data_IF_216192562560
#
_entry.id   IF_216192562560
#
_cell.length_a   1.000
_cell.length_b   1.000
_cell.length_c   1.000
_cell.angle_alpha   90.00
_cell.angle_beta   90.00
_cell.angle_gamma   90.00
#
_symmetry.space_group_name_H-M   'P 1'
#
loop_
_entity.id
_entity.type
_entity.pdbx_description
1 polymer ?
#
# COMPACT_ATOMS: atom_id res chain seq x y z
N UNK A 1 2.61 21.15 23.73
CA UNK A 1 2.79 19.58 22.83
C UNK A 1 1.84 20.29 21.23
N UNK A 2 2.54 20.18 20.44
CA UNK A 2 2.11 20.31 18.80
C UNK A 2 1.66 19.00 18.19
N UNK A 3 0.66 18.92 18.07
CA UNK A 3 0.10 17.45 17.36
C UNK A 3 0.34 17.30 15.93
N UNK A 4 1.48 17.15 15.32
CA UNK A 4 1.42 17.13 13.82
C UNK A 4 0.45 16.46 13.51
N UNK A 5 -0.79 16.93 13.14
CA UNK A 5 -1.66 16.12 11.68
C UNK A 5 -1.07 16.01 10.43
N UNK A 6 -0.30 14.90 10.35
CA UNK A 6 0.28 14.52 9.45
C UNK A 6 -0.61 13.66 8.52
N UNK A 7 -1.71 13.33 8.59
CA UNK A 7 -2.50 13.40 7.30
C UNK A 7 -3.70 14.37 6.74
N UNK A 8 -3.12 15.60 7.31
CA UNK A 8 -4.83 16.33 6.79
C UNK A 8 -4.12 17.55 5.87
N UNK A 9 -2.34 17.56 5.38
CA UNK A 9 -1.73 18.10 3.98
C UNK A 9 -2.41 17.36 2.99
N UNK A 10 -3.23 16.55 2.71
CA UNK A 10 -2.96 15.90 1.30
C UNK A 10 -4.65 16.07 1.03
N UNK A 11 -4.09 17.20 0.20
CA UNK A 11 -5.31 17.59 -0.63
C UNK A 11 -6.60 18.49 -0.40
N UNK A 12 -6.32 19.70 -0.42
CA UNK A 12 -7.32 20.75 -0.38
C UNK A 12 -7.36 21.36 -2.44
N UNK A 13 -7.60 19.94 -2.86
CA UNK A 13 -8.33 20.20 -4.04
C UNK A 13 -9.89 20.69 -4.25
N UNK A 14 -9.81 21.86 -4.42
CA UNK A 14 -10.95 22.47 -4.87
C UNK A 14 -11.82 22.28 -5.95
N UNK A 15 -12.83 21.44 -6.16
CA UNK A 15 -13.37 20.90 -7.11
C UNK A 15 -14.47 22.04 -7.79
N UNK A 16 -13.44 22.54 -9.27
CA UNK A 16 -14.47 23.35 -10.40
C UNK A 16 -15.21 22.48 -10.20
N UNK A 17 -16.87 23.11 -10.91
CA UNK A 17 -17.75 21.97 -11.38
C UNK A 17 -17.92 22.85 -12.99
N UNK A 18 -17.27 21.62 -13.86
CA UNK A 18 -17.43 21.47 -15.13
C UNK A 18 -18.71 20.51 -15.81
N UNK A 19 -19.73 21.71 -16.23
CA UNK A 19 -20.99 20.88 -16.89
C UNK A 19 -20.38 19.76 -18.16
N UNK A 20 -21.07 18.39 -17.36
CA UNK A 20 -21.63 16.87 -18.13
C UNK A 20 -21.57 17.29 -19.56
N UNK A 21 -21.08 17.42 -20.46
CA UNK A 21 -22.23 16.82 -21.74
C UNK A 21 -22.38 16.21 -22.22
N UNK A 22 -23.90 15.71 -22.87
CA UNK A 22 -24.65 14.45 -22.83
C UNK A 22 -23.62 13.33 -23.71
N UNK A 23 -24.33 11.95 -23.35
CA UNK A 23 -23.93 10.56 -24.06
C UNK A 23 -23.86 10.77 -25.50
N UNK A 24 -22.44 10.00 -25.85
CA UNK A 24 -22.32 9.30 -26.74
C UNK A 24 -22.87 8.15 -27.13
N UNK A 25 -23.30 7.58 -27.55
CA UNK A 25 -23.95 6.11 -27.95
C UNK A 25 -22.34 4.78 -27.71
N UNK A 26 -22.35 4.21 -27.07
CA UNK A 26 -21.49 3.30 -26.67
C UNK A 26 -21.81 1.92 -27.99
N UNK A 27 -20.58 1.94 -28.63
CA UNK A 27 -20.56 1.20 -29.86
C UNK A 27 -19.82 -0.15 -29.22
N UNK A 28 -20.74 -1.11 -29.57
CA UNK A 28 -20.26 -2.44 -29.03
C UNK A 28 -18.79 -2.98 -29.66
N UNK A 29 -18.22 -3.33 -28.38
CA UNK A 29 -17.06 -3.56 -28.46
C UNK A 29 -16.51 -5.07 -29.36
N UNK A 30 -16.36 -5.07 -30.32
CA UNK A 30 -16.45 -6.75 -31.05
C UNK A 30 -15.09 -6.96 -30.09
N UNK A 31 -15.33 -8.45 -29.53
CA UNK A 31 -14.54 -9.29 -28.76
C UNK A 31 -13.36 -9.60 -30.22
N UNK A 32 -11.86 -9.46 -29.71
CA UNK A 32 -10.96 -9.30 -29.85
C UNK A 32 -10.21 -10.52 -30.01
N UNK A 33 -10.66 -11.31 -31.31
CA UNK A 33 -9.88 -12.55 -31.70
C UNK A 33 -8.04 -12.06 -31.95
N UNK A 34 -7.73 -13.08 -31.45
CA UNK A 34 -5.84 -14.21 -31.62
C UNK A 34 -5.86 -13.09 -30.02
N UNK A 35 -4.41 -13.99 -29.42
CA UNK A 35 -4.14 -13.70 -28.83
C UNK A 35 -2.59 -12.58 -28.99
N UNK A 36 -2.69 -11.32 -29.82
CA UNK A 36 -1.53 -10.84 -29.42
C UNK A 36 -1.05 -10.43 -28.45
N UNK A 37 0.25 -10.46 -27.57
CA UNK A 37 1.00 -9.88 -26.75
C UNK A 37 0.73 -8.72 -26.48
N UNK A 38 -0.11 -8.07 -25.60
CA UNK A 38 -0.69 -6.75 -25.56
C UNK A 38 0.65 -6.27 -24.79
N UNK A 39 1.35 -5.15 -25.41
CA UNK A 39 2.49 -4.14 -24.36
C UNK A 39 2.15 -3.91 -22.97
N UNK A 40 2.84 -3.82 -22.24
CA UNK A 40 2.45 -3.53 -20.76
C UNK A 40 1.20 -2.22 -20.72
N UNK A 41 -0.39 -2.39 -20.21
CA UNK A 41 -1.15 -1.15 -20.30
C UNK A 41 -2.02 -1.28 -19.04
N UNK A 42 -2.25 -0.26 -18.45
CA UNK A 42 -3.74 -0.44 -17.12
C UNK A 42 -4.35 -1.14 -17.65
N UNK A 43 -5.18 -0.65 -18.98
CA UNK A 43 -6.09 -1.42 -19.64
C UNK A 43 -6.26 -2.88 -19.16
N UNK A 44 -7.88 -2.99 -18.04
CA UNK A 44 -7.73 -4.61 -17.94
C UNK A 44 -7.95 -5.29 -18.87
N UNK A 45 -8.34 -5.81 -20.32
CA UNK A 45 -8.29 -6.17 -21.40
C UNK A 45 -7.39 -6.63 -21.93
N UNK A 46 -5.57 -6.09 -21.52
CA UNK A 46 -4.96 -6.42 -22.57
C UNK A 46 -3.98 -6.96 -21.11
N UNK A 47 -3.59 -7.00 -20.10
CA UNK A 47 -2.96 -7.05 -18.58
C UNK A 47 -3.96 -8.04 -18.26
N UNK A 48 -3.62 -9.11 -18.21
CA UNK A 48 -4.66 -10.18 -17.69
C UNK A 48 -3.45 -10.42 -15.92
N UNK A 49 -2.03 -10.32 -15.84
CA UNK A 49 -1.92 -10.21 -14.37
C UNK A 49 -1.40 -8.58 -13.67
N UNK A 50 -2.01 -8.11 -14.17
CA UNK A 50 -2.10 -6.86 -13.37
C UNK A 50 -3.34 -6.71 -12.20
N UNK A 51 -2.68 -7.10 -11.10
CA UNK A 51 -4.07 -7.10 -9.47
C UNK A 51 -4.64 -5.46 -9.77
N UNK A 52 -5.95 -5.79 -9.77
CA UNK A 52 -6.96 -4.51 -10.24
C UNK A 52 -6.87 -3.97 -8.39
N UNK A 53 -6.10 -3.72 -7.97
CA UNK A 53 -6.32 -3.41 -6.10
C UNK A 53 -5.45 -2.43 -6.21
N UNK A 54 -5.27 -1.45 -5.39
CA UNK A 54 -4.40 -0.60 -5.44
C UNK A 54 -3.47 -1.35 -4.00
N UNK A 55 -2.35 -0.99 -4.04
CA UNK A 55 -1.29 -1.33 -3.11
C UNK A 55 -0.38 -0.30 -2.83
N UNK A 56 -0.54 -0.37 -1.73
CA UNK A 56 0.17 1.00 -0.94
C UNK A 56 1.47 0.18 -0.32
N UNK A 57 2.39 1.14 0.26
CA UNK A 57 3.35 1.24 0.70
C UNK A 57 3.74 2.14 1.68
N UNK A 58 3.79 1.79 3.49
CA UNK A 58 4.62 3.10 3.97
C UNK A 58 5.22 2.41 5.10
N UNK A 59 6.43 3.24 4.17
CA UNK A 59 7.82 2.92 4.87
C UNK A 59 8.47 3.79 5.92
N UNK A 60 9.01 2.95 7.13
CA UNK A 60 9.00 4.07 8.38
C UNK A 60 10.65 3.35 9.27
N UNK A 61 10.87 4.38 10.36
CA UNK A 61 12.18 3.82 10.75
C UNK A 61 11.22 3.53 12.29
N UNK A 62 12.14 2.73 12.88
CA UNK A 62 11.55 2.89 14.32
C UNK A 62 11.46 3.66 15.22
N UNK A 63 10.85 4.11 16.60
CA UNK A 63 10.90 4.92 17.51
C UNK A 63 12.48 5.57 17.84
N UNK A 64 12.76 6.63 17.86
CA UNK A 64 14.81 6.80 18.52
C UNK A 64 14.17 5.58 20.24
N UNK A 65 15.55 5.42 20.47
CA UNK A 65 15.67 4.33 21.58
C UNK A 65 15.06 3.42 21.92
N UNK A 66 14.73 2.22 21.08
CA UNK A 66 13.79 0.97 20.96
C UNK A 66 14.99 0.28 19.47
N UNK A 67 15.33 -0.70 20.19
CA UNK A 67 15.84 -1.60 19.37
C UNK A 67 14.96 -2.32 18.04
N UNK A 68 15.63 -2.75 17.29
CA UNK A 68 15.18 -3.58 16.51
C UNK A 68 14.03 -4.92 16.46
N UNK A 69 14.41 -5.49 17.38
CA UNK A 69 13.45 -6.78 18.17
C UNK A 69 12.48 -6.34 18.36
N UNK A 70 12.97 -4.54 19.81
CA UNK A 70 11.20 -4.32 20.08
C UNK A 70 10.66 -3.43 18.92
N UNK A 71 10.81 -3.11 17.99
CA UNK A 71 10.24 -2.79 17.13
C UNK A 71 9.56 -3.83 16.38
N UNK A 72 9.76 -4.39 15.63
CA UNK A 72 9.75 -5.96 15.55
C UNK A 72 8.82 -6.47 16.50
N UNK A 73 9.11 -6.89 17.42
CA UNK A 73 8.04 -7.61 18.08
C UNK A 73 6.87 -6.68 18.86
N UNK A 74 7.01 -5.30 19.05
CA UNK A 74 6.02 -4.43 19.28
C UNK A 74 4.77 -4.74 18.40
N UNK A 75 5.28 -4.26 16.84
CA UNK A 75 4.44 -4.24 15.99
C UNK A 75 3.54 -5.60 15.24
N UNK A 76 4.19 -6.84 15.33
CA UNK A 76 3.66 -7.96 14.90
C UNK A 76 3.14 -8.47 16.39
N UNK A 77 3.52 -8.21 17.42
CA UNK A 77 1.96 -8.88 18.61
C UNK A 77 1.61 -7.66 19.11
N UNK A 78 1.76 -6.45 19.38
CA UNK A 78 0.47 -5.53 20.33
C UNK A 78 0.11 -4.88 19.21
N UNK A 79 0.56 -4.14 17.96
CA UNK A 79 -0.61 -3.11 17.44
C UNK A 79 -1.10 -4.37 16.24
N UNK A 80 -0.81 -4.98 16.25
CA UNK A 80 -1.94 -6.38 15.66
C UNK A 80 -3.10 -6.26 16.01
N UNK A 81 -2.97 -6.67 17.12
CA UNK A 81 -4.35 -6.75 18.33
C UNK A 81 -4.87 -5.41 18.01
N UNK A 82 -4.27 -4.13 18.02
CA UNK A 82 -5.30 -3.38 17.62
C UNK A 82 -5.82 -2.82 16.45
N UNK A 83 -4.78 -2.98 15.69
CA UNK A 83 -4.79 -2.74 14.18
C UNK A 83 -6.13 -3.47 13.03
N UNK A 84 -5.81 -4.91 13.76
CA UNK A 84 -6.73 -6.12 12.60
C UNK A 84 -8.03 -6.33 12.42
N UNK A 85 -8.50 -5.79 13.58
CA UNK A 85 -10.21 -5.43 13.39
C UNK A 85 -10.87 -4.05 12.50
N UNK A 86 -9.71 -3.42 12.78
CA UNK A 86 -9.89 -2.02 11.79
C UNK A 86 -9.69 -2.05 10.36
N UNK A 87 -8.22 -2.63 10.50
CA UNK A 87 -8.13 -2.79 8.59
C UNK A 87 -9.35 -3.76 8.51
N UNK A 88 -10.01 -4.98 8.91
CA UNK A 88 -11.08 -5.70 8.22
C UNK A 88 -12.50 -4.86 8.19
N UNK A 89 -12.56 -4.04 8.88
CA UNK A 89 -13.82 -2.93 9.03
C UNK A 89 -13.85 -2.36 7.76
N UNK A 90 -12.46 -1.53 7.15
CA UNK A 90 -12.93 -1.01 5.66
C UNK A 90 -12.56 -1.82 4.61
N UNK A 91 -12.64 -2.86 5.28
CA UNK A 91 -12.31 -3.78 3.51
C UNK A 91 -10.81 -3.85 3.02
N UNK A 92 -9.81 -3.73 3.68
CA UNK A 92 -8.59 -4.32 3.31
C UNK A 92 -8.62 -5.65 2.81
N UNK A 93 -8.21 -5.78 2.01
CA UNK A 93 -8.07 -7.36 1.23
C UNK A 93 -6.73 -7.62 2.01
N UNK A 94 -5.44 -7.30 1.74
CA UNK A 94 -4.57 -8.05 2.35
C UNK A 94 -3.95 -6.80 3.01
N UNK A 95 -2.89 -7.05 4.43
CA UNK A 95 -2.35 -6.02 5.14
C UNK A 95 -1.41 -7.32 5.07
N UNK A 96 -0.13 -6.65 5.22
CA UNK A 96 1.17 -7.15 5.72
C UNK A 96 2.41 -6.38 6.51
N UNK A 97 3.33 -6.67 7.14
CA UNK A 97 4.52 -6.07 7.81
C UNK A 97 5.32 -6.67 7.06
N UNK A 98 6.04 -5.74 6.64
CA UNK A 98 7.51 -5.77 6.20
C UNK A 98 8.71 -5.29 7.45
N UNK A 99 9.57 -6.73 7.59
CA UNK A 99 10.06 -6.30 8.67
C UNK A 99 11.84 -6.00 7.99
N UNK A 100 12.40 -5.43 8.41
CA UNK A 100 13.99 -5.02 7.95
C UNK A 100 15.07 -4.79 9.25
N UNK A 101 16.40 -5.55 9.15
CA UNK A 101 16.86 -5.15 10.26
C UNK A 101 18.14 -4.31 9.57
N UNK A 102 18.86 -3.58 10.47
CA UNK A 102 20.48 -3.60 9.64
C UNK A 102 20.80 -4.69 9.33
N UNK A 103 21.13 -5.68 9.92
CA UNK A 103 21.44 -6.97 9.36
C UNK A 103 21.45 -7.61 8.12
N UNK A 104 19.95 -6.98 7.89
CA UNK A 104 19.07 -7.80 6.93
C UNK A 104 19.54 -6.61 5.63
N UNK A 105 19.83 -5.40 5.75
CA UNK A 105 19.87 -4.51 5.00
C UNK A 105 21.44 -4.54 4.44
N UNK A 106 22.38 -5.06 5.40
CA UNK A 106 23.74 -5.18 5.20
C UNK A 106 24.09 -6.00 4.27
N UNK A 107 23.34 -7.21 4.24
CA UNK A 107 23.25 -8.56 2.68
C UNK A 107 22.88 -7.86 1.40
N UNK A 108 22.34 -6.40 1.21
CA UNK A 108 22.35 -5.94 0.15
C UNK A 108 23.52 -4.81 -0.36
N UNK A 109 24.79 -4.44 0.88
CA UNK A 109 25.56 -3.81 0.50
C UNK A 109 26.75 -4.32 0.04
N UNK A 110 26.45 -4.29 -1.23
CA UNK A 110 28.17 -4.84 -2.17
C UNK A 110 28.96 -3.59 -2.66
N UNK A 111 30.10 -3.80 -2.81
CA UNK A 111 30.63 -2.43 -3.54
C UNK A 111 30.17 -2.18 -5.08
N UNK A 112 29.92 -0.85 -5.43
CA UNK A 112 29.56 -0.85 -6.85
C UNK A 112 27.61 -1.11 -6.96
N UNK A 113 27.36 -1.66 -5.45
CA UNK A 113 25.63 -1.89 -5.55
C UNK A 113 24.80 -0.62 -5.87
N UNK A 114 23.57 -1.02 -5.50
CA UNK A 114 22.53 0.05 -5.39
C UNK A 114 22.45 0.69 -3.91
N UNK A 115 22.05 1.59 -3.86
CA UNK A 115 21.59 1.98 -2.61
C UNK A 115 20.62 1.16 -2.37
N UNK A 116 20.69 1.32 -0.59
CA UNK A 116 19.63 0.52 -0.10
C UNK A 116 18.95 1.53 0.86
N UNK A 117 17.94 1.04 0.71
CA UNK A 117 16.72 2.01 2.08
C UNK A 117 16.78 1.65 3.14
N UNK A 118 17.11 2.86 4.23
CA UNK A 118 17.74 2.73 5.01
C UNK A 118 15.82 2.63 6.48
N UNK A 119 14.96 1.93 6.21
CA UNK A 119 14.17 1.89 6.60
C UNK A 119 13.71 0.76 7.31
N UNK A 120 13.19 1.16 8.33
CA UNK A 120 13.12 -0.54 9.52
C UNK A 120 12.05 -1.34 9.21
N UNK A 121 10.63 -0.74 8.68
CA UNK A 121 10.27 -1.45 8.12
C UNK A 121 9.18 -0.91 6.94
N UNK A 122 7.64 -1.43 6.64
CA UNK A 122 6.97 -1.09 5.56
C UNK A 122 5.82 -1.70 5.91
N UNK A 123 4.79 -1.14 6.23
CA UNK A 123 2.92 -1.35 6.06
C UNK A 123 2.31 -1.79 4.77
N UNK A 124 2.11 -2.57 3.86
CA UNK A 124 1.84 -2.98 3.16
C UNK A 124 0.38 -3.51 2.82
N UNK A 125 -0.97 -2.65 2.35
CA UNK A 125 -2.15 -2.81 1.89
C UNK A 125 -2.55 -2.62 1.09
N UNK A 126 -3.43 -3.83 0.74
CA UNK A 126 -4.08 -3.83 -0.48
C UNK A 126 -5.77 -3.51 -0.53
N UNK A 127 -5.78 -2.40 -1.45
CA UNK A 127 -7.26 -2.06 -0.92
C UNK A 127 -8.12 -1.95 -2.02
N UNK A 128 -9.29 -2.07 -1.95
CA UNK A 128 -10.45 -2.02 -3.32
C UNK A 128 -10.35 -0.49 -4.12
N UNK A 129 -10.12 0.63 -3.37
CA UNK A 129 -9.66 1.90 -3.69
C UNK A 129 -9.15 2.59 -2.85
N UNK A 130 -9.14 4.03 -3.25
CA UNK A 130 -8.15 5.04 -2.64
C UNK A 130 -8.96 5.78 -1.53
N UNK A 131 -10.11 5.53 -2.07
CA UNK A 131 -11.29 6.16 -1.09
C UNK A 131 -11.05 5.71 0.54
N UNK A 132 -11.29 4.37 -0.32
CA UNK A 132 -11.21 3.16 1.25
C UNK A 132 -10.00 3.79 2.05
N UNK A 133 -9.04 3.84 1.67
CA UNK A 133 -7.39 4.33 2.13
C UNK A 133 -7.55 5.00 2.90
N UNK A 134 -8.55 6.68 2.29
CA UNK A 134 -8.44 7.54 2.99
C UNK A 134 -9.38 7.80 3.94
N UNK A 135 -10.64 6.91 3.71
CA UNK A 135 -11.51 6.56 5.24
C UNK A 135 -10.91 6.34 6.11
N UNK A 136 -10.05 5.19 5.83
CA UNK A 136 -8.87 4.73 7.10
C UNK A 136 -8.50 5.59 7.97
N UNK A 137 -7.57 6.31 7.08
CA UNK A 137 -7.20 7.41 7.45
C UNK A 137 -7.77 8.48 8.70
N UNK A 138 -8.97 8.81 8.06
CA UNK A 138 -9.48 10.08 8.74
C UNK A 138 -10.84 9.55 9.77
N UNK A 139 -10.98 8.46 9.96
CA UNK A 139 -11.54 7.99 10.80
C UNK A 139 -11.23 8.05 12.46
N UNK A 140 -11.94 8.40 12.93
CA UNK A 140 -11.50 8.98 14.80
C UNK A 140 -11.40 7.59 15.15
N UNK A 141 -11.13 6.49 14.96
CA UNK A 141 -10.72 5.16 15.89
C UNK A 141 -8.99 5.55 15.59
N UNK A 142 -8.82 5.65 14.05
CA UNK A 142 -6.83 5.73 13.60
C UNK A 142 -6.80 6.85 14.40
N UNK A 143 -6.94 7.83 14.16
CA UNK A 143 -6.27 9.24 15.19
C UNK A 143 -6.03 8.82 16.44
N UNK A 144 -7.11 8.59 17.33
CA UNK A 144 -7.60 8.56 18.66
C UNK A 144 -6.98 7.31 19.36
N UNK A 145 -6.62 5.49 18.51
CA UNK A 145 -6.10 4.85 19.12
C UNK A 145 -4.94 4.31 18.45
N UNK A 146 -5.32 3.72 16.98
CA UNK A 146 -3.94 3.71 16.14
C UNK A 146 -2.90 4.50 16.10
N UNK A 147 -2.84 5.68 15.79
CA UNK A 147 -2.01 6.79 16.03
C UNK A 147 -1.25 7.02 17.61
N UNK A 148 -1.75 6.67 18.38
CA UNK A 148 -1.19 6.32 19.85
C UNK A 148 -0.54 5.43 19.73
N UNK A 149 -0.98 4.40 19.74
CA UNK A 149 -0.48 2.59 19.47
C UNK A 149 1.18 3.31 18.79
N UNK A 150 0.91 3.31 17.57
CA UNK A 150 1.77 3.84 16.67
C UNK A 150 3.37 4.63 17.62
N UNK A 151 2.70 5.34 18.47
CA UNK A 151 3.60 6.77 18.58
C UNK A 151 4.33 5.44 19.85
N UNK A 152 4.53 4.62 20.40
CA UNK A 152 5.18 3.52 20.42
C UNK A 152 6.23 2.88 19.99
N UNK A 153 6.38 2.68 18.64
CA UNK A 153 7.00 2.17 18.02
C UNK A 153 7.51 2.71 16.80
N UNK A 154 6.92 4.02 16.08
CA UNK A 154 7.04 4.83 15.12
C UNK A 154 7.93 5.73 15.01
N UNK A 155 8.54 5.97 14.18
CA UNK A 155 9.13 7.24 13.54
C UNK A 155 8.45 8.17 12.74
N UNK A 156 7.11 8.63 13.09
CA UNK A 156 6.32 9.14 11.82
C UNK A 156 6.93 10.26 11.09
N UNK A 157 8.15 10.73 11.54
CA UNK A 157 8.60 11.99 10.75
C UNK A 157 9.29 11.12 9.91
N UNK A 158 9.67 9.87 9.67
CA UNK A 158 10.38 9.28 8.55
C UNK A 158 9.42 8.54 7.89
N UNK A 159 8.24 8.73 7.79
CA UNK A 159 6.80 7.82 7.00
C UNK A 159 7.72 8.57 5.29
N UNK A 160 7.30 7.23 4.45
CA UNK A 160 7.03 7.62 3.23
C UNK A 160 6.24 6.53 2.79
N UNK A 161 5.55 7.32 1.32
CA UNK A 161 4.51 6.47 0.75
C UNK A 161 4.71 6.58 -0.79
N UNK A 162 4.73 5.22 -0.83
CA UNK A 162 3.75 5.07 -2.53
C UNK A 162 2.68 4.18 -2.40
N UNK A 163 2.23 3.56 -4.05
CA UNK A 163 1.17 3.47 -4.50
C UNK A 163 1.23 3.14 -5.97
N UNK A 164 0.63 2.16 -6.20
CA UNK A 164 0.67 0.71 -7.23
C UNK A 164 -0.06 -0.30 -7.77
N UNK A 165 0.30 -0.51 -8.80
CA UNK A 165 -0.58 -1.91 -8.95
C UNK A 165 0.63 -2.77 -8.90
N UNK A 166 0.32 -3.83 -8.35
CA UNK A 166 1.06 -5.63 -8.73
C UNK A 166 1.16 -6.02 -10.02
N UNK A 167 2.00 -6.08 -10.56
CA UNK A 167 2.18 -7.21 -12.06
C UNK A 167 3.21 -8.18 -11.52
N UNK A 168 2.00 -9.42 -11.83
CA UNK A 168 2.78 -10.24 -10.97
C UNK A 168 3.27 -11.62 -12.40
N UNK A 169 4.48 -11.69 -12.34
CA UNK A 169 5.15 -11.96 -13.66
C UNK A 169 5.56 -13.80 -12.90
N UNK A 170 5.48 -14.07 -11.87
CA UNK A 170 6.10 -15.14 -11.02
C UNK A 170 5.27 -15.14 -9.42
N UNK A 171 4.17 -16.49 -9.53
CA UNK A 171 3.85 -16.88 -8.40
C UNK A 171 3.93 -18.33 -7.85
N UNK A 172 4.13 -18.46 -6.72
CA UNK A 172 4.83 -19.84 -6.20
C UNK A 172 5.58 -20.72 -7.16
N UNK A 173 6.80 -20.12 -7.73
CA UNK A 173 7.38 -20.79 -8.66
C UNK A 173 6.88 -21.23 -10.03
N UNK A 174 5.98 -20.19 -10.35
CA UNK A 174 5.34 -20.73 -12.12
C UNK A 174 4.78 -19.38 -12.67
N UNK A 175 5.35 -19.13 -14.16
CA UNK A 175 5.33 -18.00 -14.34
C UNK A 175 3.59 -18.27 -14.56
N UNK A 176 2.96 -16.74 -13.87
CA UNK A 176 2.13 -16.39 -14.39
C UNK A 176 1.70 -15.99 -15.83
N UNK A 177 0.66 -16.52 -16.68
CA UNK A 177 0.25 -15.56 -17.52
C UNK A 177 -1.39 -14.67 -17.34
N UNK A 178 -1.59 -15.35 -16.42
CA UNK A 178 -3.23 -14.39 -16.18
C UNK A 178 -3.50 -14.58 -14.47
N UNK A 179 -3.27 -13.60 -14.01
CA UNK A 179 -3.79 -13.41 -12.27
C UNK A 179 -4.83 -14.06 -12.22
N UNK A 180 -5.12 -15.31 -11.07
CA UNK A 180 -5.93 -15.77 -11.17
C UNK A 180 -6.42 -14.96 -9.56
N UNK A 181 -6.14 -13.96 -8.65
CA UNK A 181 -6.51 -13.60 -7.39
C UNK A 181 -7.08 -12.87 -7.67
N UNK A 182 -8.75 -13.20 -7.37
CA UNK A 182 -9.82 -12.80 -6.89
C UNK A 182 -10.22 -12.24 -5.39
N UNK A 183 -9.52 -11.15 -5.30
CA UNK A 183 -10.03 -10.54 -4.19
C UNK A 183 -11.42 -10.34 -3.75
N UNK A 184 -12.04 -11.39 -3.03
CA UNK A 184 -13.32 -11.45 -2.70
C UNK A 184 -13.84 -10.31 -1.93
#
# INVERSE_FOLDING_TARGET
MKVSNFLLSLLSLTAAATSIPQSRSVSAVEPATSAECCPFTYKPTCTKNLERVYHIKLFYNRKEGITPEQFNAYWANNHTKTAGDFHLRFGVYKYSQYHSTPELRDLLRVPGGAPVFEFDGAAEFWVPTMETFQAMGSDPFYRDVITRDENNFIDHSSMRMIVGFDYIMVDNQNAVTEHGRTFQ
#
